data_IF_922565615107
#
_entry.id   IF_922565615107
#
_cell.length_a   1.000
_cell.length_b   1.000
_cell.length_c   1.000
_cell.angle_alpha   90.00
_cell.angle_beta   90.00
_cell.angle_gamma   90.00
#
_symmetry.space_group_name_H-M   'P 1'
#
loop_
_entity.id
_entity.type
_entity.pdbx_description
1 polymer ?
#
# COMPACT_ATOMS: atom_id res chain seq x y z
N UNK A 1 -35.44 8.24 2.02
CA UNK A 1 -34.67 7.99 1.47
C UNK A 1 -33.61 7.80 2.57
N UNK A 2 -33.48 6.40 2.93
CA UNK A 2 -32.19 6.81 4.67
C UNK A 2 -31.14 6.13 3.98
N UNK A 3 -30.33 7.40 3.84
CA UNK A 3 -29.03 7.52 4.01
C UNK A 3 -27.94 6.44 4.74
N UNK A 4 -28.44 5.73 5.46
CA UNK A 4 -28.17 4.98 6.65
C UNK A 4 -27.49 3.75 5.63
N UNK A 5 -28.38 3.44 4.80
CA UNK A 5 -28.11 1.98 3.87
C UNK A 5 -26.85 1.83 2.07
N UNK A 6 -26.17 3.07 2.36
CA UNK A 6 -25.27 3.61 1.23
C UNK A 6 -24.05 2.39 2.03
N UNK A 7 -23.79 1.10 1.78
CA UNK A 7 -22.83 0.60 1.36
C UNK A 7 -21.95 0.13 2.73
N UNK A 8 -22.35 -0.81 3.87
CA UNK A 8 -21.10 -0.64 5.24
C UNK A 8 -19.92 -0.98 4.04
N UNK A 9 -18.74 -0.38 4.21
CA UNK A 9 -17.53 -0.66 3.76
C UNK A 9 -17.32 -1.63 4.15
N UNK A 10 -16.57 -2.78 2.86
CA UNK A 10 -16.09 -3.65 3.62
C UNK A 10 -14.26 -3.62 3.86
N UNK A 11 -14.29 -2.62 4.11
CA UNK A 11 -12.97 -1.75 4.58
C UNK A 11 -12.95 -0.95 6.14
N UNK A 12 -12.02 -1.26 6.90
CA UNK A 12 -11.75 0.00 7.73
C UNK A 12 -10.54 0.51 7.34
N UNK A 13 -10.43 1.86 8.37
CA UNK A 13 -9.15 2.30 8.22
C UNK A 13 -7.90 1.73 8.97
N UNK A 14 -7.97 0.91 9.73
CA UNK A 14 -7.61 -0.60 10.32
C UNK A 14 -6.57 -1.03 9.30
N UNK A 15 -7.80 -1.95 8.36
CA UNK A 15 -7.12 -3.01 7.43
C UNK A 15 -6.66 -1.99 6.35
N UNK A 16 -6.91 -0.41 5.76
CA UNK A 16 -6.45 0.47 5.17
C UNK A 16 -4.91 0.13 5.41
N UNK A 17 -4.71 0.28 6.90
CA UNK A 17 -3.23 1.01 7.16
C UNK A 17 -2.55 -0.31 6.85
N UNK A 18 -2.95 -1.53 7.50
CA UNK A 18 -2.31 -2.80 7.36
C UNK A 18 -1.54 -3.24 6.21
N UNK A 19 -2.77 -2.79 5.01
CA UNK A 19 -2.61 -3.07 3.54
C UNK A 19 -1.27 -2.39 3.18
N UNK A 20 -1.39 -0.95 3.59
CA UNK A 20 -0.39 0.02 3.24
C UNK A 20 0.96 0.11 3.64
N UNK A 21 1.13 -0.46 4.86
CA UNK A 21 2.19 -1.06 6.18
C UNK A 21 2.81 -2.11 4.90
N UNK A 22 2.42 -3.19 4.64
CA UNK A 22 2.41 -4.61 3.66
C UNK A 22 3.22 -4.11 2.35
N UNK A 23 2.41 -2.98 1.76
CA UNK A 23 2.72 -2.69 0.94
C UNK A 23 3.99 -2.15 0.28
N UNK A 24 4.18 -0.81 1.56
CA UNK A 24 5.31 -0.35 2.27
C UNK A 24 6.75 -1.51 1.81
N UNK A 25 6.67 -2.53 3.20
CA UNK A 25 7.38 -2.90 2.97
C UNK A 25 8.14 -4.17 2.05
N UNK A 26 7.29 -4.95 1.44
CA UNK A 26 7.06 -4.84 0.08
C UNK A 26 8.06 -4.22 -0.99
N UNK A 27 7.78 -3.09 -1.16
CA UNK A 27 8.67 -1.87 -2.07
C UNK A 27 9.59 -1.60 -1.84
N UNK A 28 9.98 -1.91 -0.34
CA UNK A 28 11.41 -1.50 0.32
C UNK A 28 12.41 -2.59 -0.09
N UNK A 29 11.54 -4.20 -0.05
CA UNK A 29 12.43 -4.84 0.06
C UNK A 29 12.62 -5.09 -1.91
N UNK A 30 11.92 -4.50 -2.85
CA UNK A 30 12.27 -4.55 -4.41
C UNK A 30 11.32 -5.50 -4.71
N UNK A 31 10.65 -6.34 -4.33
CA UNK A 31 9.77 -7.23 -4.39
C UNK A 31 8.83 -6.24 -5.89
N UNK A 32 7.87 -7.22 -6.54
CA UNK A 32 7.21 -6.94 -7.54
C UNK A 32 5.91 -6.57 -7.17
N UNK A 33 5.14 -5.50 -7.41
CA UNK A 33 3.41 -5.18 -7.08
C UNK A 33 2.80 -6.35 -7.45
N UNK A 34 3.49 -7.20 -7.99
CA UNK A 34 1.99 -8.56 -8.52
C UNK A 34 1.83 -9.35 -7.69
N UNK A 35 2.50 -9.16 -6.59
CA UNK A 35 2.27 -9.82 -4.99
C UNK A 35 0.91 -9.23 -4.16
N UNK A 36 0.11 -8.12 -4.51
CA UNK A 36 -0.86 -7.46 -3.65
C UNK A 36 -1.83 -8.80 -3.82
N UNK A 37 -2.04 -9.35 -2.24
CA UNK A 37 -2.91 -10.25 -1.85
C UNK A 37 -4.49 -10.06 -1.34
N UNK A 38 -4.80 -8.92 -2.02
CA UNK A 38 -6.25 -7.93 -1.78
C UNK A 38 -7.07 -7.98 -2.84
N UNK A 39 -7.80 -8.73 -3.06
CA UNK A 39 -9.61 -8.83 -4.26
C UNK A 39 -9.97 -7.49 -3.86
N UNK A 40 -9.89 -6.94 -2.74
CA UNK A 40 -10.61 -5.53 -2.33
C UNK A 40 -10.28 -4.57 -2.90
N UNK A 41 -10.70 -4.12 -3.98
CA UNK A 41 -9.83 -2.34 -4.90
C UNK A 41 -9.43 -1.05 -4.02
N UNK A 42 -10.13 -1.16 -3.21
CA UNK A 42 -9.76 -0.31 -1.94
C UNK A 42 -8.50 -0.81 -1.01
N UNK A 43 -9.10 -1.77 -0.85
CA UNK A 43 -7.42 -2.47 0.21
C UNK A 43 -6.61 -2.36 -0.47
N UNK A 44 -6.33 -3.16 -2.49
CA UNK A 44 -5.31 -3.15 -3.12
C UNK A 44 -4.80 -1.89 -3.53
N UNK A 45 -5.81 -0.89 -3.62
CA UNK A 45 -4.94 0.11 -3.63
C UNK A 45 -4.45 0.66 -2.63
N UNK A 46 -4.75 0.37 -1.11
CA UNK A 46 -4.27 1.03 -0.04
C UNK A 46 -2.85 0.22 0.08
N UNK A 47 -2.75 -0.75 0.08
CA UNK A 47 -1.31 -1.52 -0.39
C UNK A 47 -0.58 -1.49 -1.40
N UNK A 48 -0.98 -0.82 -2.94
CA UNK A 48 -0.63 -0.51 -3.76
C UNK A 48 0.59 0.79 -3.45
N UNK A 49 -0.48 2.05 -2.90
CA UNK A 49 0.02 3.44 -2.36
C UNK A 49 1.30 2.73 -1.82
N UNK A 50 0.92 2.33 -1.01
CA UNK A 50 1.97 1.77 -0.04
C UNK A 50 3.74 1.59 -0.57
N UNK A 51 3.75 0.25 -1.64
CA UNK A 51 4.64 -0.41 -2.13
C UNK A 51 5.33 0.60 -3.13
N UNK A 52 4.59 1.66 -3.84
CA UNK A 52 5.12 2.49 -4.19
C UNK A 52 6.18 3.98 -3.87
N UNK A 53 5.72 4.01 -2.31
CA UNK A 53 6.18 4.86 -1.65
C UNK A 53 7.20 3.94 -0.89
N UNK A 54 7.20 2.56 -0.47
CA UNK A 54 8.71 1.50 -0.49
C UNK A 54 9.39 1.65 -1.20
N UNK A 55 8.87 1.56 -2.23
CA UNK A 55 9.86 1.34 -3.81
C UNK A 55 10.78 3.07 -3.92
N UNK A 56 9.71 4.12 -3.78
CA UNK A 56 10.63 5.18 -4.35
C UNK A 56 11.31 5.55 -2.97
N UNK A 57 11.46 5.33 -1.64
CA UNK A 57 12.04 5.17 -0.33
C UNK A 57 13.58 4.28 -0.87
N UNK A 58 13.32 2.70 -0.81
CA UNK A 58 14.67 2.34 -1.18
C UNK A 58 15.33 2.67 -2.38
N UNK A 59 14.50 3.42 -3.56
CA UNK A 59 15.38 4.45 -4.65
C UNK A 59 16.83 5.16 -3.90
N UNK A 60 15.75 5.99 -3.42
CA UNK A 60 16.38 7.46 -2.90
C UNK A 60 17.53 7.26 -1.82
N UNK A 61 17.47 6.15 -0.70
CA UNK A 61 18.28 5.46 0.13
C UNK A 61 19.56 5.02 -0.42
N UNK A 62 19.38 4.24 -1.63
CA UNK A 62 20.22 4.14 -2.72
C UNK A 62 20.86 5.01 -3.62
N UNK A 63 20.20 6.04 -3.75
CA UNK A 63 21.06 6.90 -4.60
C UNK A 63 21.73 8.15 -3.56
N UNK A 64 21.36 7.80 -1.91
CA UNK A 64 21.91 9.17 -1.05
C UNK A 64 23.41 8.32 -0.39
N UNK A 65 23.41 6.92 -0.66
CA UNK A 65 24.66 6.13 0.16
C UNK A 65 25.61 5.91 -1.14
N UNK A 66 25.55 6.64 -2.81
CA UNK A 66 26.49 6.37 -4.00
C UNK A 66 26.90 7.76 -4.20
N UNK A 67 26.68 8.98 -3.40
CA UNK A 67 27.27 10.21 -3.23
C UNK A 67 28.13 10.31 -2.01
N UNK A 68 27.95 9.32 -1.00
CA UNK A 68 28.99 9.25 0.22
C UNK A 68 30.21 8.65 0.05
#
# INVERSE_FOLDING_TARGET
MNIKEIDQPKWSLETLNKAYRKGYLFGLSGESNTHCPYQSEVIAAAWEAGWMDGTTAATDASRQTAIA
#
